data_IF_179924089773
#
_entry.id   IF_179924089773
#
_cell.length_a   1.000
_cell.length_b   1.000
_cell.length_c   1.000
_cell.angle_alpha   90.00
_cell.angle_beta   90.00
_cell.angle_gamma   90.00
#
_symmetry.space_group_name_H-M   'P 1'
#
loop_
_entity.id
_entity.type
_entity.pdbx_description
1 polymer ?
#
# COMPACT_ATOMS: atom_id res chain seq x y z
N UNK A 1 -2.70 -29.59 4.16
CA UNK A 1 -2.85 -28.88 4.02
C UNK A 1 -1.33 -28.03 4.30
N UNK A 2 -1.03 -27.16 3.45
CA UNK A 2 0.33 -26.92 2.94
C UNK A 2 1.44 -26.63 4.72
N UNK A 3 2.63 -26.96 4.24
CA UNK A 3 3.25 -26.10 5.48
C UNK A 3 3.41 -24.68 5.98
N UNK A 4 3.67 -23.94 4.60
CA UNK A 4 3.34 -22.49 4.84
C UNK A 4 2.12 -22.17 5.20
N UNK A 5 0.65 -22.48 4.68
CA UNK A 5 -0.65 -22.15 5.17
C UNK A 5 -0.35 -22.13 7.14
N UNK A 6 0.12 -23.95 7.29
CA UNK A 6 -0.07 -23.70 8.65
C UNK A 6 0.93 -22.84 9.80
N UNK A 7 1.85 -22.55 9.01
CA UNK A 7 2.71 -21.67 9.27
C UNK A 7 2.45 -19.91 9.66
N UNK A 8 1.62 -19.21 8.32
CA UNK A 8 1.13 -18.64 8.24
C UNK A 8 -0.40 -18.84 9.38
N UNK A 9 -1.22 -19.51 9.70
CA UNK A 9 -2.21 -19.40 10.53
C UNK A 9 -1.20 -19.56 12.04
N UNK A 10 -0.64 -19.94 12.25
CA UNK A 10 -0.05 -20.47 13.62
C UNK A 10 0.70 -18.74 13.85
N UNK A 11 1.07 -17.93 12.75
CA UNK A 11 1.96 -16.83 13.07
C UNK A 11 1.38 -15.57 13.40
N UNK A 12 -0.29 -16.13 12.60
CA UNK A 12 -1.44 -14.91 12.84
C UNK A 12 -1.97 -15.17 14.92
N UNK A 13 -2.21 -16.30 14.91
CA UNK A 13 -2.69 -17.08 16.34
C UNK A 13 -1.78 -16.26 17.56
N UNK A 14 -0.46 -16.33 17.45
CA UNK A 14 0.58 -16.09 18.36
C UNK A 14 0.52 -14.72 18.42
N UNK A 15 -0.24 -13.24 17.67
CA UNK A 15 -0.42 -12.09 17.73
C UNK A 15 1.12 -11.56 18.04
N UNK A 16 1.99 -12.05 18.20
CA UNK A 16 3.90 -11.55 17.69
C UNK A 16 4.05 -10.76 17.02
N UNK A 17 3.41 -10.70 15.59
CA UNK A 17 3.36 -9.29 14.88
C UNK A 17 2.89 -8.26 15.54
N UNK A 18 1.89 -8.04 16.48
CA UNK A 18 1.66 -6.83 17.04
C UNK A 18 2.41 -6.40 18.99
N UNK A 19 2.87 -7.39 19.20
CA UNK A 19 3.52 -7.62 20.70
C UNK A 19 4.98 -6.64 20.62
N UNK A 20 6.06 -7.63 19.29
CA UNK A 20 7.29 -7.11 19.08
C UNK A 20 7.21 -5.73 18.02
N UNK A 21 6.39 -5.34 17.34
CA UNK A 21 6.80 -3.99 16.59
C UNK A 21 7.00 -3.08 17.13
N UNK A 22 6.57 -2.87 18.78
CA UNK A 22 5.80 -1.85 19.59
C UNK A 22 7.39 -0.61 20.06
N UNK A 23 7.77 -0.71 20.08
CA UNK A 23 8.97 -0.41 20.69
C UNK A 23 10.37 -0.11 20.05
N UNK A 24 10.56 -0.11 18.38
CA UNK A 24 11.68 1.17 17.95
C UNK A 24 10.63 2.11 16.68
N UNK A 25 9.88 3.41 16.59
CA UNK A 25 10.30 4.46 15.98
C UNK A 25 12.31 4.32 16.61
N UNK A 26 12.60 3.98 15.04
CA UNK A 26 14.34 4.16 14.98
C UNK A 26 14.73 5.25 14.98
N UNK A 27 15.76 5.40 14.93
CA UNK A 27 16.42 6.96 15.10
C UNK A 27 16.30 7.83 13.58
N UNK A 28 16.43 6.59 12.46
CA UNK A 28 16.43 6.70 11.32
C UNK A 28 14.46 6.94 11.09
N UNK A 29 13.73 6.46 11.63
CA UNK A 29 12.40 6.83 11.27
C UNK A 29 11.82 8.62 11.67
N UNK A 30 12.27 9.00 12.94
CA UNK A 30 12.31 10.20 13.79
C UNK A 30 13.05 10.67 12.58
N UNK A 31 14.49 10.73 12.22
CA UNK A 31 15.05 11.51 11.13
C UNK A 31 14.10 11.70 9.65
N UNK A 32 13.18 10.64 9.26
CA UNK A 32 12.80 10.99 8.05
C UNK A 32 11.61 11.42 8.23
N UNK A 33 11.10 11.25 9.30
CA UNK A 33 9.78 12.32 9.26
C UNK A 33 10.00 13.62 9.74
N UNK A 34 11.17 14.47 10.26
CA UNK A 34 12.11 15.20 10.64
C UNK A 34 12.46 15.73 9.51
N UNK A 35 13.38 15.70 8.35
CA UNK A 35 13.14 15.61 7.10
C UNK A 35 12.50 16.44 5.76
N UNK A 36 11.57 14.59 5.82
CA UNK A 36 10.13 15.15 5.18
C UNK A 36 9.36 16.87 5.44
N UNK A 37 8.96 16.92 7.30
CA UNK A 37 8.44 18.34 7.46
C UNK A 37 9.88 19.50 7.55
N UNK A 38 10.93 19.17 6.95
CA UNK A 38 11.63 20.43 6.73
C UNK A 38 12.05 20.51 5.83
N UNK A 39 11.60 19.69 4.82
CA UNK A 39 11.72 19.91 3.42
C UNK A 39 10.20 20.75 2.64
N UNK A 40 9.45 19.84 3.24
CA UNK A 40 7.66 20.61 2.72
C UNK A 40 7.49 22.33 3.28
N UNK A 41 8.28 22.37 5.11
CA UNK A 41 8.40 24.17 5.06
C UNK A 41 9.21 24.41 4.05
N UNK A 42 10.31 24.22 4.01
CA UNK A 42 11.10 24.93 2.64
C UNK A 42 10.75 25.08 1.42
N UNK A 43 10.36 24.20 0.73
CA UNK A 43 10.09 24.28 -0.92
C UNK A 43 9.06 24.10 -1.25
N UNK A 44 7.68 23.79 -0.30
CA UNK A 44 5.91 23.89 0.05
C UNK A 44 5.78 22.44 -1.41
N UNK A 45 5.06 22.61 -2.36
CA UNK A 45 4.41 21.80 -3.23
C UNK A 45 5.75 21.03 -4.44
N UNK A 46 6.92 21.63 -4.11
CA UNK A 46 8.07 21.24 -4.97
C UNK A 46 8.98 19.56 -4.31
N UNK A 47 8.99 20.10 -3.00
CA UNK A 47 9.08 18.40 -2.05
C UNK A 47 7.76 17.34 -2.50
N UNK A 48 6.72 18.32 -2.31
CA UNK A 48 5.46 16.90 -2.02
C UNK A 48 5.94 16.43 -3.58
N UNK A 49 6.10 17.23 -4.62
CA UNK A 49 6.16 16.36 -5.44
C UNK A 49 7.14 15.84 -6.21
N UNK A 50 8.29 15.79 -5.36
CA UNK A 50 9.38 14.95 -5.49
C UNK A 50 9.07 13.33 -4.39
N UNK A 51 8.72 13.80 -3.59
CA UNK A 51 8.19 12.54 -2.55
C UNK A 51 6.88 11.50 -3.33
N UNK A 52 6.04 12.31 -4.22
CA UNK A 52 5.24 11.34 -5.03
C UNK A 52 6.06 10.69 -5.67
N UNK A 53 6.73 11.57 -6.32
CA UNK A 53 7.75 11.03 -8.02
C UNK A 53 8.27 9.58 -7.08
N UNK A 54 9.25 9.55 -5.90
CA UNK A 54 9.64 9.25 -5.09
C UNK A 54 8.97 7.33 -4.77
N UNK A 55 7.58 8.31 -3.76
CA UNK A 55 7.11 6.88 -3.85
C UNK A 55 6.61 5.93 -4.34
N UNK A 56 6.30 6.21 -6.10
CA UNK A 56 5.74 5.75 -6.97
C UNK A 56 7.03 5.43 -7.34
N UNK A 57 8.08 5.46 -7.18
CA UNK A 57 9.32 4.81 -7.86
C UNK A 57 9.79 3.63 -7.13
N UNK A 58 9.36 3.79 -5.33
CA UNK A 58 9.80 2.70 -4.17
C UNK A 58 8.06 1.39 -4.65
N UNK A 59 7.07 2.00 -5.09
CA UNK A 59 6.36 1.43 -4.88
C UNK A 59 6.79 0.11 -6.24
N UNK A 60 6.81 0.80 -7.47
CA UNK A 60 6.84 -0.06 -8.10
C UNK A 60 8.36 -1.17 -8.51
N UNK A 61 9.32 -0.71 -7.61
CA UNK A 61 10.50 -1.58 -7.34
C UNK A 61 9.74 -3.00 -6.37
N UNK A 62 9.21 -2.01 -5.38
CA UNK A 62 8.81 -2.96 -4.23
C UNK A 62 7.80 -4.38 -4.89
N UNK A 63 6.75 -3.29 -5.99
CA UNK A 63 5.56 -4.31 -6.89
C UNK A 63 6.50 -5.06 -7.58
N UNK A 64 7.51 -5.08 -8.57
CA UNK A 64 8.35 -6.16 -9.13
C UNK A 64 9.01 -7.01 -8.66
N UNK A 65 9.63 -7.00 -7.40
CA UNK A 65 10.11 -7.82 -6.64
C UNK A 65 9.39 -8.75 -6.46
N UNK A 66 7.85 -8.22 -5.88
CA UNK A 66 6.54 -9.32 -5.83
C UNK A 66 6.40 -9.96 -6.58
N UNK A 67 6.30 -9.49 -7.70
CA UNK A 67 5.79 -10.16 -8.63
C UNK A 67 6.66 -11.37 -9.20
N UNK A 68 8.24 -10.57 -8.84
CA UNK A 68 9.29 -12.01 -9.35
C UNK A 68 9.08 -12.92 -8.05
N UNK A 69 9.14 -12.41 -6.93
CA UNK A 69 8.93 -14.01 -5.63
C UNK A 69 8.01 -14.49 -6.11
N UNK A 70 6.16 -14.09 -6.25
CA UNK A 70 5.54 -14.44 -6.71
C UNK A 70 4.82 -15.39 -7.80
N UNK A 71 6.08 -14.99 -8.28
CA UNK A 71 5.74 -16.00 -9.90
C UNK A 71 4.10 -15.00 -10.78
N UNK A 72 3.51 -13.81 -10.41
CA UNK A 72 2.18 -13.47 -10.40
C UNK A 72 2.07 -13.59 -12.10
N UNK A 73 1.37 -13.90 -12.47
CA UNK A 73 1.10 -13.71 -14.10
C UNK A 73 0.22 -12.06 -14.31
N UNK A 74 1.17 -11.48 -14.84
CA UNK A 74 1.20 -10.05 -15.06
C UNK A 74 0.05 -10.11 -16.19
N UNK A 75 -0.48 -10.68 -16.60
CA UNK A 75 -1.26 -11.05 -18.04
C UNK A 75 -2.76 -10.76 -17.54
N UNK A 76 -3.11 -11.37 -16.04
CA UNK A 76 -4.57 -11.20 -15.62
C UNK A 76 -4.59 -9.73 -14.72
N UNK A 77 -5.51 -9.90 -15.43
CA UNK A 77 -6.04 -8.53 -14.61
C UNK A 77 -5.90 -8.42 -13.03
N UNK A 78 -6.94 -9.54 -12.46
CA UNK A 78 -6.64 -9.94 -11.50
C UNK A 78 -5.48 -10.33 -10.32
N UNK A 79 -4.78 -9.49 -11.25
CA UNK A 79 -2.97 -9.73 -10.26
C UNK A 79 -2.50 -8.30 -10.04
N UNK A 80 -3.54 -7.31 -10.45
CA UNK A 80 -2.99 -6.11 -10.71
C UNK A 80 -2.83 -5.52 -8.65
N UNK A 81 -4.02 -6.22 -8.24
CA UNK A 81 -3.98 -5.59 -6.35
C UNK A 81 -2.95 -6.79 -5.91
N UNK A 82 -2.24 -7.99 -6.20
CA UNK A 82 -1.69 -8.64 -5.59
C UNK A 82 -0.55 -8.27 -4.75
N UNK A 83 0.21 -7.23 -5.81
CA UNK A 83 1.27 -6.45 -4.64
C UNK A 83 0.50 -5.87 -3.84
N UNK A 84 -0.31 -5.11 -3.64
CA UNK A 84 -0.79 -4.36 -2.55
C UNK A 84 -1.43 -5.07 -1.56
N UNK A 85 -2.33 -5.94 -1.63
CA UNK A 85 -2.70 -7.55 -1.35
C UNK A 85 -1.96 -7.96 -0.16
N UNK A 86 -0.53 -8.16 -0.40
CA UNK A 86 0.85 -8.44 -0.20
C UNK A 86 1.61 -8.16 1.03
N UNK A 87 1.62 -6.09 0.52
CA UNK A 87 1.96 -5.38 1.95
C UNK A 87 1.36 -5.02 2.38
N UNK A 88 -0.17 -5.39 2.56
CA UNK A 88 -1.29 -5.54 3.52
C UNK A 88 -1.03 -7.08 4.68
N UNK A 89 -0.39 -8.06 4.07
CA UNK A 89 -0.28 -8.72 4.81
C UNK A 89 0.90 -8.80 5.13
N UNK A 90 1.80 -8.53 4.77
CA UNK A 90 3.17 -8.01 5.52
C UNK A 90 3.55 -7.36 6.89
N UNK A 91 2.11 -5.95 6.54
CA UNK A 91 1.75 -5.09 7.64
C UNK A 91 1.28 -5.59 8.62
N UNK A 92 0.25 -6.79 8.75
CA UNK A 92 -0.47 -7.59 9.66
C UNK A 92 -2.06 -7.33 9.41
N UNK A 93 -2.29 -6.59 8.17
CA UNK A 93 -3.92 -5.82 8.06
C UNK A 93 -4.72 -6.86 7.36
N UNK A 94 -5.44 -6.82 7.35
CA UNK A 94 -6.36 -7.91 7.24
C UNK A 94 -7.14 -7.19 5.80
N UNK A 95 -7.69 -7.59 4.44
CA UNK A 95 -7.64 -7.07 3.53
C UNK A 95 -8.59 -8.31 2.30
N UNK A 96 -9.48 -7.10 1.93
CA UNK A 96 -10.65 -8.25 0.75
C UNK A 96 -10.14 -7.67 -0.10
N UNK A 97 -10.34 -8.47 -1.82
CA UNK A 97 -9.90 -8.39 -3.19
C UNK A 97 -11.16 -8.49 -3.57
N UNK A 98 -12.10 -7.49 -4.32
CA UNK A 98 -13.50 -7.71 -4.51
C UNK A 98 -13.13 -7.60 -6.14
N UNK A 99 -13.60 -8.44 -7.50
CA UNK A 99 -14.03 -7.92 -8.87
C UNK A 99 -15.13 -7.60 -9.44
N UNK A 100 -15.60 -6.52 -10.16
CA UNK A 100 -17.62 -6.34 -9.99
C UNK A 100 -17.57 -7.32 -11.63
N UNK A 101 -18.36 -8.25 -11.56
CA UNK A 101 -18.90 -9.14 -12.61
C UNK A 101 -20.02 -8.55 -13.60
N UNK A 102 -20.35 -7.14 -12.71
CA UNK A 102 -21.39 -6.39 -13.71
C UNK A 102 -21.02 -5.54 -14.54
N UNK A 103 -21.06 -6.38 -16.09
CA UNK A 103 -21.29 -6.11 -17.38
C UNK A 103 -20.83 -3.98 -17.46
N UNK A 104 -19.61 -3.58 -17.29
CA UNK A 104 -19.24 -2.43 -17.17
C UNK A 104 -18.62 -2.14 -18.17
N UNK A 105 -18.20 -1.20 -19.40
CA UNK A 105 -17.68 -1.21 -20.67
C UNK A 105 -15.77 -1.46 -19.81
N UNK A 106 -15.61 -1.15 -18.76
CA UNK A 106 -14.13 -1.33 -18.77
C UNK A 106 -14.45 -2.40 -16.96
N UNK A 107 -13.60 -3.14 -16.80
CA UNK A 107 -13.56 -4.01 -15.60
C UNK A 107 -12.69 -2.66 -14.82
N UNK A 108 -13.43 -3.49 -13.31
CA UNK A 108 -12.92 -2.69 -12.07
C UNK A 108 -12.32 -3.77 -10.94
N UNK A 109 -11.32 -3.41 -10.12
CA UNK A 109 -11.25 -4.11 -8.78
C UNK A 109 -11.55 -3.74 -7.79
N UNK A 110 -11.84 -3.93 -6.81
CA UNK A 110 -11.53 -2.99 -5.51
C UNK A 110 -10.70 -3.72 -4.62
N UNK A 111 -9.83 -3.11 -3.63
CA UNK A 111 -9.03 -3.75 -2.70
C UNK A 111 -9.87 -2.74 -1.41
N UNK A 112 -9.88 -3.23 -0.25
CA UNK A 112 -10.35 -3.02 0.85
C UNK A 112 -9.13 -3.74 2.27
N UNK A 113 -8.71 -2.78 3.56
CA UNK A 113 -8.20 -2.79 4.30
C UNK A 113 -8.42 -2.80 5.62
N UNK A 114 -8.51 -3.28 6.64
CA UNK A 114 -9.30 -3.23 8.16
C UNK A 114 -8.53 -2.40 8.59
N UNK A 115 -7.67 -1.25 8.65
CA UNK A 115 -6.75 -0.50 8.81
C UNK A 115 -5.98 0.31 7.36
N UNK A 116 -4.90 1.03 8.24
CA UNK A 116 -3.81 1.89 7.17
C UNK A 116 -2.97 0.72 7.02
N UNK A 117 -2.43 0.36 5.93
CA UNK A 117 -1.49 0.01 5.49
C UNK A 117 -0.05 0.39 5.63
N UNK A 118 0.21 1.73 5.38
CA UNK A 118 1.17 3.00 5.52
C UNK A 118 1.48 3.38 6.86
N UNK A 119 -0.03 2.55 7.71
CA UNK A 119 -0.30 4.02 9.18
C UNK A 119 0.95 3.59 9.93
N UNK A 120 1.73 2.92 10.32
CA UNK A 120 3.17 2.94 10.89
C UNK A 120 3.95 3.74 9.77
N UNK A 121 4.14 3.33 8.91
CA UNK A 121 5.54 4.35 7.81
C UNK A 121 5.70 5.36 7.86
N UNK A 122 4.41 6.05 7.73
CA UNK A 122 4.40 7.14 7.72
C UNK A 122 3.62 8.22 9.15
N UNK A 123 3.78 7.42 10.33
CA UNK A 123 3.07 7.77 11.03
C UNK A 123 3.85 9.38 11.31
N UNK A 124 3.06 10.75 12.29
CA UNK A 124 3.39 11.89 12.48
C UNK A 124 4.02 12.89 11.51
N UNK A 125 3.76 12.10 9.82
CA UNK A 125 4.00 12.94 8.85
C UNK A 125 2.51 13.94 8.38
N UNK A 126 2.31 15.13 7.70
CA UNK A 126 1.22 16.00 7.40
C UNK A 126 0.27 15.21 6.80
N UNK A 127 -1.15 15.54 6.66
CA UNK A 127 -1.74 14.42 6.75
C UNK A 127 -2.04 14.70 5.10
N UNK A 128 -1.85 15.94 4.25
CA UNK A 128 -1.97 15.76 2.79
C UNK A 128 -0.63 15.74 1.89
N UNK A 129 0.33 14.82 2.59
CA UNK A 129 1.39 14.71 2.48
C UNK A 129 1.98 13.13 2.52
N UNK A 130 0.85 12.54 3.64
CA UNK A 130 0.83 11.80 3.49
C UNK A 130 -0.11 10.67 2.72
N UNK A 131 -1.30 11.60 2.53
CA UNK A 131 -2.51 11.14 1.27
C UNK A 131 -1.96 11.10 -0.22
N UNK A 132 -1.04 11.99 -0.40
CA UNK A 132 -0.33 11.95 -1.72
C UNK A 132 0.75 10.65 -1.94
N UNK A 133 1.56 10.73 -0.84
CA UNK A 133 2.62 9.32 -0.68
C UNK A 133 1.81 8.04 -1.22
N UNK A 134 0.91 7.92 -0.47
CA UNK A 134 -0.19 6.57 0.10
C UNK A 134 -0.34 6.26 -1.20
N UNK A 135 -1.19 7.57 -2.07
CA UNK A 135 -1.81 7.09 -3.28
C UNK A 135 -0.88 6.45 -4.68
N UNK A 136 0.19 7.65 -4.45
CA UNK A 136 1.29 6.75 -5.64
C UNK A 136 2.15 5.78 -4.99
N UNK A 137 2.59 5.42 -4.06
CA UNK A 137 3.14 4.43 -3.85
C UNK A 137 2.37 2.76 -3.97
N UNK A 138 1.17 3.19 -3.88
CA UNK A 138 0.07 2.19 -3.76
C UNK A 138 -0.38 2.19 -5.71
N UNK A 139 -0.08 3.30 -6.51
CA UNK A 139 -0.08 3.18 -7.89
C UNK A 139 0.96 2.85 -8.40
N UNK A 140 1.88 2.94 -8.15
CA UNK A 140 3.31 2.37 -8.29
C UNK A 140 3.39 0.64 -8.19
N UNK A 141 2.85 0.14 -6.99
CA UNK A 141 2.64 -1.36 -6.63
C UNK A 141 1.89 -1.63 -8.16
N UNK A 142 0.83 -1.12 -8.26
CA UNK A 142 -0.06 -1.88 -9.24
C UNK A 142 0.35 -1.72 -11.03
N UNK A 143 1.46 -0.63 -11.28
CA UNK A 143 1.79 -0.24 -11.99
C UNK A 143 2.99 -1.39 -12.63
N UNK A 144 3.69 -2.45 -11.57
CA UNK A 144 4.31 -3.08 -11.61
C UNK A 144 3.92 -4.25 -12.55
N UNK A 145 2.59 -4.17 -12.40
CA UNK A 145 1.95 -5.52 -12.66
C UNK A 145 0.92 -5.11 -14.36
N UNK A 146 0.37 -3.62 -14.05
CA UNK A 146 -0.60 -3.06 -15.34
C UNK A 146 0.01 -1.38 -15.20
N UNK A 147 0.94 -1.35 -15.95
CA UNK A 147 0.74 0.75 -16.72
C UNK A 147 -0.14 1.38 -16.70
N UNK A 148 -1.28 0.70 -17.13
CA UNK A 148 -2.38 1.25 -17.93
C UNK A 148 -3.92 1.91 -16.53
N UNK A 149 -3.35 0.94 -15.79
CA UNK A 149 -4.34 0.69 -14.74
C UNK A 149 -4.41 1.80 -14.36
N UNK A 150 -5.31 2.97 -13.61
CA UNK A 150 -5.56 3.80 -12.70
C UNK A 150 -6.16 3.70 -11.38
N UNK A 151 -5.92 4.59 -10.79
CA UNK A 151 -5.96 4.02 -9.08
C UNK A 151 -6.87 4.89 -8.72
N UNK A 152 -7.60 4.91 -7.99
CA UNK A 152 -8.92 6.23 -6.86
C UNK A 152 -8.90 5.48 -5.57
N UNK A 153 -8.38 6.06 -4.57
CA UNK A 153 -8.92 5.96 -3.38
C UNK A 153 -10.32 6.40 -3.03
N UNK A 154 -11.59 5.83 -2.65
CA UNK A 154 -12.57 5.95 -1.73
C UNK A 154 -12.69 6.38 -0.66
N UNK A 155 -12.21 6.05 0.22
CA UNK A 155 -12.17 5.80 1.27
C UNK A 155 -10.69 5.69 2.03
N UNK A 156 -10.71 6.43 3.64
CA UNK A 156 -9.28 6.41 3.85
C UNK A 156 -9.16 6.71 5.67
N UNK A 157 -8.51 5.93 6.27
CA UNK A 157 -8.21 5.69 7.54
C UNK A 157 -8.08 6.73 8.15
N UNK A 158 -6.46 7.43 7.43
CA UNK A 158 -6.01 9.12 7.79
C UNK A 158 -7.24 10.16 7.93
N UNK A 159 -8.62 9.98 7.19
CA UNK A 159 -9.36 10.80 7.53
C UNK A 159 -10.36 10.18 8.31
N UNK A 160 -10.27 9.37 9.43
CA UNK A 160 -11.47 8.93 10.36
C UNK A 160 -12.32 7.75 9.72
N UNK A 161 -11.84 7.21 8.15
CA UNK A 161 -12.51 6.53 8.29
C UNK A 161 -12.24 4.92 8.71
N UNK A 162 -12.86 3.79 9.07
CA UNK A 162 -12.43 2.72 9.74
C UNK A 162 -11.18 1.31 9.07
N UNK A 163 -11.78 2.01 7.94
CA UNK A 163 -11.08 1.31 6.68
C UNK A 163 -10.63 1.87 5.59
N UNK A 164 -9.64 1.40 4.67
CA UNK A 164 -8.99 1.86 3.36
C UNK A 164 -9.46 1.33 2.13
N UNK A 165 -10.50 2.21 1.19
CA UNK A 165 -10.60 1.80 0.14
C UNK A 165 -10.24 2.10 -1.11
N UNK A 166 -9.49 1.14 -2.14
CA UNK A 166 -9.21 1.07 -2.78
C UNK A 166 -9.27 1.08 -4.47
N UNK A 167 -9.55 1.52 -5.45
CA UNK A 167 -10.58 1.00 -6.55
C UNK A 167 -9.66 1.17 -8.12
N UNK A 168 -9.64 0.27 -8.42
CA UNK A 168 -8.15 -0.17 -9.51
C UNK A 168 -9.56 -0.04 -10.69
N UNK A 169 -8.78 0.81 -11.96
CA UNK A 169 -9.98 0.47 -13.33
C UNK A 169 -8.86 0.39 -14.28
N UNK A 170 -9.36 -0.36 -15.26
CA UNK A 170 -8.30 -0.07 -16.56
C UNK A 170 -9.25 -0.38 -17.87
N UNK A 171 -8.29 0.79 -18.86
CA UNK A 171 -8.94 1.12 -19.67
C UNK A 171 -8.86 0.33 -21.07
#
# INVERSE_FOLDING_TARGET
MDRFTRFANTWKSVGVTSRVKWQQHSTLDRFNVMLVRRLTDRYGEEAKALMEDVAYQIGLEDGEKICENLNLDRAAITSALSPLETIALLTGIDSEVSGDKKTRQFPHLSFKCGGCVFGQILDGMDRDVRERVCLKYSLGLIHSVNKEADLKVLRRCCQGNRQCEFVVTFR
#
